data_IF_962106995519
#
_entry.id   IF_962106995519
#
_cell.length_a   1.000
_cell.length_b   1.000
_cell.length_c   1.000
_cell.angle_alpha   90.00
_cell.angle_beta   90.00
_cell.angle_gamma   90.00
#
_symmetry.space_group_name_H-M   'P 1'
#
loop_
_entity.id
_entity.type
_entity.pdbx_description
1 polymer ?
#
# COMPACT_ATOMS: atom_id res chain seq x y z
N UNK A 1 -2.35 12.26 -12.48
CA UNK A 1 -3.27 11.77 -11.18
C UNK A 1 -2.42 12.68 -9.80
N UNK A 2 -3.44 12.46 -9.08
CA UNK A 2 -3.06 14.57 -8.38
C UNK A 2 -1.93 14.57 -7.22
N UNK A 3 -1.37 13.26 -7.37
CA UNK A 3 -0.41 13.22 -6.21
C UNK A 3 1.14 12.63 -6.48
N UNK A 4 1.52 12.03 -7.88
CA UNK A 4 2.64 11.30 -8.03
C UNK A 4 2.58 10.06 -8.26
N UNK A 5 1.80 8.90 -8.04
CA UNK A 5 1.69 7.65 -8.62
C UNK A 5 1.68 7.23 -9.46
N UNK A 6 2.56 6.23 -10.01
CA UNK A 6 2.60 6.10 -11.41
C UNK A 6 2.30 4.75 -12.08
N UNK A 7 2.00 4.31 -13.37
CA UNK A 7 1.83 3.06 -13.69
C UNK A 7 0.62 2.60 -13.43
N UNK A 8 0.06 1.26 -13.98
CA UNK A 8 -0.79 0.68 -13.84
C UNK A 8 -1.50 0.57 -12.55
N UNK A 9 -0.68 0.15 -11.54
CA UNK A 9 -0.77 -0.34 -10.01
C UNK A 9 -0.84 1.04 -9.48
N UNK A 10 -0.67 2.09 -9.45
CA UNK A 10 -0.16 3.13 -9.19
C UNK A 10 0.65 3.40 -7.79
N UNK A 11 1.81 3.04 -8.07
CA UNK A 11 2.86 2.90 -6.89
C UNK A 11 3.66 4.30 -6.82
N UNK A 12 3.44 5.18 -5.76
CA UNK A 12 4.14 5.86 -5.48
C UNK A 12 5.93 6.00 -5.91
N UNK A 13 6.60 6.69 -6.27
CA UNK A 13 7.89 6.64 -6.46
C UNK A 13 8.80 6.29 -5.06
N UNK A 14 8.41 7.12 -4.16
CA UNK A 14 9.31 6.25 -2.72
C UNK A 14 8.86 5.19 -2.29
N UNK A 15 7.96 4.34 -2.80
CA UNK A 15 7.39 3.56 -2.58
C UNK A 15 8.38 2.18 -3.40
N UNK A 16 8.34 3.20 -4.32
CA UNK A 16 8.95 2.34 -5.60
C UNK A 16 10.21 1.99 -5.42
N UNK A 17 10.87 2.85 -4.69
CA UNK A 17 12.35 2.87 -4.43
C UNK A 17 12.58 2.50 -3.07
N UNK A 18 11.67 1.75 -2.46
CA UNK A 18 11.73 0.75 -0.88
C UNK A 18 11.56 -0.37 -1.46
N UNK A 19 10.29 -0.71 -2.38
CA UNK A 19 10.33 -2.32 -2.92
C UNK A 19 11.96 -2.30 -3.89
N UNK A 20 12.22 -1.45 -4.47
CA UNK A 20 13.30 -2.12 -5.26
C UNK A 20 14.42 -2.31 -4.16
N UNK A 21 14.72 -1.98 -3.67
CA UNK A 21 15.78 -2.00 -2.14
C UNK A 21 15.33 -3.39 -2.10
N UNK A 22 14.14 -3.48 -1.04
CA UNK A 22 14.23 -5.13 -1.33
C UNK A 22 13.84 -6.20 -1.93
N UNK A 23 13.65 -5.79 -3.27
CA UNK A 23 13.63 -6.58 -4.26
C UNK A 23 15.12 -6.95 -4.81
N UNK A 24 16.38 -6.37 -4.23
CA UNK A 24 17.66 -5.86 -4.87
C UNK A 24 17.95 -5.93 -6.18
N UNK A 25 16.63 -4.80 -6.70
CA UNK A 25 17.01 -4.20 -8.06
C UNK A 25 18.05 -3.05 -7.88
N UNK A 26 19.40 -3.57 -8.58
CA UNK A 26 20.39 -2.18 -8.12
C UNK A 26 20.30 -0.95 -9.24
N UNK A 27 19.76 -1.47 -10.67
CA UNK A 27 19.20 -0.65 -11.40
C UNK A 27 17.96 -0.46 -11.88
N UNK A 28 17.35 0.26 -10.81
CA UNK A 28 16.07 0.53 -10.40
C UNK A 28 16.30 2.26 -10.52
N UNK A 29 15.26 2.58 -11.08
CA UNK A 29 14.77 4.16 -11.79
C UNK A 29 12.90 4.12 -11.72
N UNK A 30 12.87 5.53 -10.77
CA UNK A 30 11.46 5.58 -10.87
C UNK A 30 10.56 5.65 -12.11
N UNK A 31 11.28 5.94 -13.13
CA UNK A 31 10.65 6.23 -14.69
C UNK A 31 10.04 4.34 -15.17
N UNK A 32 10.68 3.16 -14.12
CA UNK A 32 10.56 1.97 -14.93
C UNK A 32 9.41 1.75 -13.97
N UNK A 33 8.89 2.35 -12.84
CA UNK A 33 7.05 2.24 -13.26
C UNK A 33 6.30 2.24 -13.93
N UNK A 34 6.85 3.69 -14.94
CA UNK A 34 5.83 3.09 -16.51
C UNK A 34 5.42 2.57 -17.26
N UNK A 35 6.86 1.05 -17.11
CA UNK A 35 6.65 -0.45 -17.59
C UNK A 35 5.45 -0.94 -16.81
N UNK A 36 4.87 -1.40 -18.01
CA UNK A 36 4.22 -2.48 -17.18
C UNK A 36 4.37 -3.61 -16.63
N UNK A 37 5.05 -4.23 -17.27
CA UNK A 37 6.08 -5.62 -16.20
C UNK A 37 6.67 -4.99 -15.51
N UNK A 38 7.24 -4.34 -15.34
CA UNK A 38 7.53 -4.08 -14.00
C UNK A 38 6.96 -3.40 -12.63
N UNK A 39 5.97 -2.45 -13.10
CA UNK A 39 5.01 -1.80 -12.32
C UNK A 39 3.77 -3.25 -11.98
N UNK A 40 3.74 -3.96 -12.59
CA UNK A 40 2.83 -5.50 -12.05
C UNK A 40 3.85 -6.22 -11.34
N UNK A 41 4.87 -6.21 -11.35
CA UNK A 41 5.89 -7.18 -10.78
C UNK A 41 6.21 -6.26 -9.60
N UNK A 42 6.22 -5.14 -9.24
CA UNK A 42 6.46 -4.59 -7.78
C UNK A 42 5.36 -4.39 -7.22
N UNK A 43 3.92 -4.13 -7.40
CA UNK A 43 2.83 -3.55 -7.24
C UNK A 43 2.22 -4.92 -6.58
N UNK A 44 2.45 -6.02 -7.51
CA UNK A 44 2.17 -7.32 -6.65
C UNK A 44 3.01 -7.84 -5.97
N UNK A 45 4.26 -7.77 -5.84
CA UNK A 45 4.99 -7.91 -4.86
C UNK A 45 4.67 -6.80 -3.71
N UNK A 46 4.22 -5.88 -3.63
CA UNK A 46 3.89 -5.11 -2.14
C UNK A 46 2.63 -5.16 -1.64
N UNK A 47 2.07 -5.86 -2.78
CA UNK A 47 0.47 -6.65 -2.12
C UNK A 47 0.70 -7.64 -1.44
N UNK A 48 1.32 -8.69 -1.82
CA UNK A 48 2.00 -9.78 -0.93
C UNK A 48 2.68 -9.27 0.35
N UNK A 49 3.67 -8.61 0.02
CA UNK A 49 4.50 -8.19 1.23
C UNK A 49 3.44 -7.60 2.42
N UNK A 50 2.47 -6.91 2.18
CA UNK A 50 1.28 -6.43 3.09
C UNK A 50 0.17 -6.78 3.80
N UNK A 51 -0.10 -8.17 2.76
CA UNK A 51 -0.78 -9.09 2.92
C UNK A 51 -0.13 -10.03 3.81
N UNK A 52 1.71 -10.36 3.83
CA UNK A 52 1.63 -11.14 5.19
C UNK A 52 2.27 -10.35 6.50
N UNK A 53 2.37 -9.12 6.24
CA UNK A 53 2.64 -7.70 7.27
C UNK A 53 1.54 -8.00 8.18
N UNK A 54 0.50 -8.04 7.65
CA UNK A 54 -1.16 -7.74 8.05
C UNK A 54 -1.53 -9.34 8.22
N UNK A 55 -0.76 -10.27 8.45
CA UNK A 55 -1.17 -11.62 9.26
C UNK A 55 -2.47 -12.11 7.74
N UNK A 56 -2.44 -11.98 6.84
CA UNK A 56 -3.36 -12.05 5.76
C UNK A 56 -4.62 -11.27 5.91
N UNK A 57 -4.93 -9.91 6.55
CA UNK A 57 -5.95 -9.52 7.10
C UNK A 57 -6.46 -8.19 5.46
N UNK A 58 -7.31 -9.05 4.70
CA UNK A 58 -6.87 -7.99 3.38
C UNK A 58 -7.72 -6.68 3.15
N UNK A 59 -8.09 -5.94 4.99
CA UNK A 59 -8.60 -5.04 4.98
C UNK A 59 -7.85 -3.93 5.57
N UNK A 60 -6.85 -4.58 6.30
CA UNK A 60 -5.58 -3.19 6.76
C UNK A 60 -4.45 -3.71 5.59
N UNK A 61 -4.11 -4.75 4.62
CA UNK A 61 -3.31 -4.58 3.61
C UNK A 61 -4.36 -3.69 2.65
N UNK A 62 -5.24 -3.28 2.22
CA UNK A 62 -5.71 -2.77 1.20
C UNK A 62 -5.97 -1.18 1.35
N UNK A 63 -5.67 -1.32 3.19
CA UNK A 63 -5.89 -0.02 3.36
C UNK A 63 -4.94 1.06 3.59
N UNK A 64 -3.50 -0.20 3.48
CA UNK A 64 -2.19 -0.16 3.78
C UNK A 64 -1.62 0.53 2.41
N UNK A 65 -2.21 -0.17 1.13
CA UNK A 65 -1.64 -0.45 0.46
C UNK A 65 -2.13 1.11 -0.64
N UNK A 66 -3.20 1.62 -0.26
CA UNK A 66 -3.93 3.11 -0.84
C UNK A 66 -3.53 3.94 0.41
N UNK A 67 -3.27 3.95 1.67
CA UNK A 67 -3.10 5.13 2.50
C UNK A 67 -1.60 4.96 2.78
N UNK A 68 -1.12 4.05 2.60
CA UNK A 68 0.42 4.03 2.89
C UNK A 68 0.32 3.28 4.56
N UNK A 69 0.97 2.12 4.27
CA UNK A 69 1.72 1.10 5.42
C UNK A 69 1.86 1.94 7.00
N UNK A 70 2.68 2.96 7.17
CA UNK A 70 2.87 4.00 7.94
C UNK A 70 1.66 4.83 8.61
N UNK A 71 0.52 5.16 7.46
CA UNK A 71 -0.70 5.54 7.93
C UNK A 71 -1.69 4.62 8.56
N UNK A 72 -1.61 3.12 8.35
CA UNK A 72 -2.48 2.39 8.94
C UNK A 72 -1.84 1.73 9.85
N UNK A 73 -0.21 1.54 10.63
CA UNK A 73 0.21 1.16 11.49
C UNK A 73 -0.07 2.51 12.90
N UNK A 74 0.04 3.81 12.47
CA UNK A 74 0.01 4.59 13.08
C UNK A 74 -1.77 4.51 13.70
N UNK A 75 -2.83 4.30 12.67
CA UNK A 75 -4.31 4.30 13.21
C UNK A 75 -4.20 2.46 14.30
N UNK A 76 -3.58 1.92 13.82
CA UNK A 76 -3.72 0.78 14.07
C UNK A 76 -3.06 1.05 15.83
N UNK A 77 -2.08 1.53 16.22
CA UNK A 77 -1.74 2.30 17.74
C UNK A 77 -2.58 3.29 18.37
N UNK A 78 -3.30 4.09 17.60
CA UNK A 78 -4.28 5.16 17.89
C UNK A 78 -5.74 4.30 18.22
N UNK A 79 -6.15 3.57 17.96
CA UNK A 79 -7.30 3.08 17.74
C UNK A 79 -7.72 1.18 18.42
N UNK A 80 -6.21 0.96 18.89
CA UNK A 80 -6.00 -0.31 19.76
C UNK A 80 -6.49 -1.75 18.04
N UNK A 81 -6.65 -1.50 16.75
CA UNK A 81 -6.45 -2.50 15.96
C UNK A 81 -5.75 -3.57 16.11
N UNK A 82 -5.80 -4.66 16.23
CA UNK A 82 -5.48 -5.76 16.24
C UNK A 82 -4.84 -6.14 14.23
N UNK A 83 -4.22 -6.76 14.48
CA UNK A 83 -3.87 -7.77 12.90
C UNK A 83 -4.67 -8.86 12.44
N UNK A 84 -5.29 -9.11 13.65
CA UNK A 84 -6.93 -9.72 13.66
C UNK A 84 -8.29 -8.96 13.62
N UNK A 85 -7.99 -7.83 12.70
CA UNK A 85 -9.09 -7.21 12.65
C UNK A 85 -10.20 -7.71 12.09
N UNK A 86 -11.16 -8.22 12.50
CA UNK A 86 -12.70 -8.31 11.95
C UNK A 86 -13.42 -7.67 12.69
N UNK A 87 -14.02 -6.77 10.91
CA UNK A 87 -14.43 -5.16 11.04
C UNK A 87 -16.00 -5.81 12.32
N UNK A 88 -15.73 -4.83 13.44
CA UNK A 88 -16.33 -4.26 14.36
C UNK A 88 -16.71 -2.98 13.66
N UNK A 89 -18.24 -2.93 14.18
CA UNK A 89 -18.77 -1.53 13.50
C UNK A 89 -18.26 -0.24 14.03
N UNK A 90 -17.13 0.00 14.53
CA UNK A 90 -16.34 1.38 14.96
C UNK A 90 -15.27 1.52 13.52
N UNK A 91 -15.49 1.43 12.16
CA UNK A 91 -14.81 2.08 11.33
C UNK A 91 -14.82 3.44 11.20
N UNK A 92 -13.63 4.51 11.75
CA UNK A 92 -13.91 5.92 11.37
C UNK A 92 -13.78 5.99 10.21
N UNK A 93 -14.24 5.84 8.47
CA UNK A 93 -14.74 6.56 7.52
C UNK A 93 -15.76 7.60 7.53
N UNK A 94 -15.79 8.45 8.47
CA UNK A 94 -16.71 9.30 8.01
C UNK A 94 -15.93 10.48 8.23
N UNK A 95 -15.45 11.29 6.89
CA UNK A 95 -15.29 12.22 6.29
C UNK A 95 -13.89 12.90 5.65
N UNK A 96 -13.35 12.10 5.28
CA UNK A 96 -13.18 12.84 3.76
C UNK A 96 -12.98 12.42 2.55
N UNK A 97 -13.29 12.97 1.84
CA UNK A 97 -14.49 12.58 0.71
C UNK A 97 -13.38 11.78 -0.33
N UNK A 98 -13.93 10.94 -1.19
CA UNK A 98 -13.43 10.13 -2.16
C UNK A 98 -12.64 8.89 -1.97
N UNK A 99 -12.98 7.63 -1.73
CA UNK A 99 -12.34 6.53 -2.58
C UNK A 99 -13.18 5.43 -2.95
N UNK A 100 -14.61 5.93 -3.56
CA UNK A 100 -15.11 5.46 -4.32
C UNK A 100 -16.28 6.03 -5.13
N UNK A 101 -15.54 6.85 -6.05
CA UNK A 101 -16.54 7.34 -6.96
C UNK A 101 -15.34 6.69 -8.31
#
# INVERSE_FOLDING_TARGET
>A
SHRGAVGLMQIMPDTGDWIAEEMNLSDYQPERLNDVRTNIRMGTWYLAYLLKEYEGNKILALAAYNAGRGHVDSWMKQYGWKKIFRKSKKYPFQKRGNMLE
#
